data_IF_805037934844
#
_entry.id   IF_805037934844
#
_cell.length_a   1.000
_cell.length_b   1.000
_cell.length_c   1.000
_cell.angle_alpha   90.00
_cell.angle_beta   90.00
_cell.angle_gamma   90.00
#
_symmetry.space_group_name_H-M   'P 1'
#
loop_
_entity.id
_entity.type
_entity.pdbx_description
1 polymer ?
#
# COMPACT_ATOMS: atom_id res chain seq x y z
N UNK A 1 22.64 10.31 19.06
CA UNK A 1 21.34 10.92 19.56
C UNK A 1 20.46 10.08 18.45
N UNK A 2 20.18 9.25 18.93
CA UNK A 2 18.61 8.28 18.50
C UNK A 2 17.94 8.64 17.40
N UNK A 3 17.84 8.53 16.65
CA UNK A 3 17.35 9.29 15.37
C UNK A 3 16.04 8.21 15.10
N UNK A 4 15.18 7.71 15.96
CA UNK A 4 13.99 6.62 15.80
C UNK A 4 13.09 7.37 16.36
N UNK A 5 12.13 7.78 15.26
CA UNK A 5 10.99 8.51 15.23
C UNK A 5 10.11 7.91 16.17
N UNK A 6 9.98 8.59 17.67
CA UNK A 6 9.10 8.32 18.82
C UNK A 6 7.25 8.58 17.92
N UNK A 7 6.88 7.75 17.85
CA UNK A 7 5.16 7.16 17.72
C UNK A 7 4.65 7.25 19.31
N UNK A 8 5.25 7.54 20.27
CA UNK A 8 4.42 7.99 21.65
C UNK A 8 3.61 9.15 21.09
N UNK A 9 3.83 10.38 20.49
CA UNK A 9 3.31 11.46 20.20
C UNK A 9 1.92 11.34 19.48
N UNK A 10 0.93 11.96 19.83
CA UNK A 10 -0.43 11.75 18.89
C UNK A 10 -0.25 11.82 17.77
N UNK A 11 0.33 13.09 17.61
CA UNK A 11 0.60 14.18 16.69
C UNK A 11 1.01 13.25 15.26
N UNK A 12 2.51 12.52 15.68
CA UNK A 12 3.11 12.09 14.79
C UNK A 12 2.78 10.77 14.31
N UNK A 13 2.45 10.69 14.96
CA UNK A 13 1.49 8.63 14.85
C UNK A 13 -0.04 9.75 14.18
N UNK A 14 -0.57 10.83 14.34
CA UNK A 14 -1.84 10.36 13.36
C UNK A 14 -0.66 11.26 11.62
N UNK A 15 0.16 11.76 11.61
CA UNK A 15 0.76 12.48 10.70
C UNK A 15 0.81 11.05 9.89
N UNK A 16 1.77 10.26 10.60
CA UNK A 16 2.73 9.14 10.11
C UNK A 16 1.60 8.28 9.18
N UNK A 17 0.72 7.85 9.75
CA UNK A 17 -0.93 6.99 9.53
C UNK A 17 -1.73 7.58 7.92
N UNK A 18 -1.72 9.08 8.29
CA UNK A 18 -2.45 10.07 7.27
C UNK A 18 -1.16 9.95 5.90
N UNK A 19 0.36 9.65 6.14
CA UNK A 19 0.95 10.08 5.08
C UNK A 19 0.94 8.92 4.69
N UNK A 20 1.42 7.11 5.11
CA UNK A 20 1.01 6.00 4.81
C UNK A 20 -0.19 5.79 4.08
N UNK A 21 -1.34 6.33 4.26
CA UNK A 21 -2.62 6.26 3.88
C UNK A 21 -2.29 6.80 1.84
N UNK A 22 -1.74 7.87 2.02
CA UNK A 22 -1.22 8.64 1.00
C UNK A 22 -0.67 8.02 0.39
N UNK A 23 0.01 7.43 0.46
CA UNK A 23 1.31 6.19 -0.19
C UNK A 23 0.80 5.57 -1.18
N UNK A 24 -0.19 4.45 0.24
CA UNK A 24 -0.50 3.72 -0.17
C UNK A 24 -2.06 3.91 -1.70
N UNK A 25 -2.32 4.54 -1.52
CA UNK A 25 -3.71 5.15 -2.58
C UNK A 25 -2.73 5.23 -4.04
N UNK A 26 -1.85 5.74 -3.78
CA UNK A 26 -1.31 6.02 -5.27
C UNK A 26 -1.54 4.72 -6.14
N UNK A 27 -0.89 3.69 -5.88
CA UNK A 27 -0.49 2.48 -6.16
C UNK A 27 -2.17 1.90 -6.47
N UNK A 28 -2.64 1.79 -5.39
CA UNK A 28 -3.99 1.48 -5.54
C UNK A 28 -4.88 2.43 -6.53
N UNK A 29 -4.90 3.37 -6.88
CA UNK A 29 -5.88 4.11 -7.99
C UNK A 29 -5.33 3.56 -9.19
N UNK A 30 -3.56 3.44 -9.39
CA UNK A 30 -3.61 2.70 -11.01
C UNK A 30 -3.75 1.39 -10.83
N UNK A 31 -4.12 0.65 -10.10
CA UNK A 31 -4.33 -0.76 -9.98
C UNK A 31 -5.96 -0.54 -10.40
N UNK A 32 -6.98 0.01 -9.88
CA UNK A 32 -8.06 0.70 -10.08
C UNK A 32 -8.09 0.85 -11.69
N UNK A 33 -7.69 1.75 -11.96
CA UNK A 33 -7.85 2.46 -13.42
C UNK A 33 -7.23 1.97 -14.61
N UNK A 34 -6.00 0.92 -14.31
CA UNK A 34 -6.18 0.20 -15.32
C UNK A 34 -6.83 -1.10 -15.22
N UNK A 35 -7.72 -1.94 -14.40
CA UNK A 35 -8.79 -2.81 -14.85
C UNK A 35 -9.95 -2.20 -15.00
N UNK A 36 -10.12 -0.83 -14.70
CA UNK A 36 -11.23 -0.02 -15.17
C UNK A 36 -11.44 0.04 -16.43
N UNK A 37 -10.04 0.42 -17.22
CA UNK A 37 -9.60 0.53 -18.50
C UNK A 37 -9.55 -0.69 -19.78
N UNK A 38 -8.96 -1.53 -18.85
CA UNK A 38 -9.15 -2.95 -19.22
C UNK A 38 -10.85 -3.61 -19.41
N UNK A 39 -11.47 -3.38 -18.53
CA UNK A 39 -12.96 -3.90 -18.48
C UNK A 39 -13.96 -3.00 -19.60
N UNK A 40 -13.35 -1.93 -19.76
CA UNK A 40 -13.70 -1.11 -21.16
C UNK A 40 -13.31 -1.87 -22.18
N UNK A 41 -12.04 -1.96 -22.44
CA UNK A 41 -11.68 -2.69 -23.53
C UNK A 41 -12.22 -4.42 -23.78
N UNK A 42 -12.19 -5.14 -23.01
CA UNK A 42 -12.80 -6.66 -23.12
C UNK A 42 -14.42 -6.57 -22.92
N UNK A 43 -15.16 -5.51 -23.15
CA UNK A 43 -16.35 -5.17 -23.27
C UNK A 43 -17.01 -4.79 -24.43
N UNK A 44 -15.64 -3.92 -25.18
CA UNK A 44 -16.04 -3.75 -26.69
C UNK A 44 -15.68 -5.06 -27.33
N UNK A 45 -14.46 -5.78 -26.98
CA UNK A 45 -14.42 -7.16 -27.77
C UNK A 45 -15.09 -8.21 -27.53
N UNK A 46 -15.95 -8.61 -26.49
CA UNK A 46 -16.87 -9.61 -26.32
C UNK A 46 -16.43 -10.52 -25.21
N UNK A 47 -14.88 -9.95 -25.16
CA UNK A 47 -14.16 -11.09 -24.52
C UNK A 47 -14.55 -11.68 -22.82
N UNK A 48 -15.80 -12.03 -22.69
CA UNK A 48 -16.99 -12.91 -21.58
C UNK A 48 -15.37 -13.25 -20.63
N UNK A 49 -14.61 -14.37 -20.76
CA UNK A 49 -14.09 -14.74 -19.59
C UNK A 49 -12.94 -13.78 -18.81
N UNK A 50 -12.12 -13.41 -20.01
CA UNK A 50 -11.46 -12.17 -19.31
C UNK A 50 -11.68 -11.25 -18.31
N UNK A 51 -13.30 -10.59 -18.83
CA UNK A 51 -14.16 -9.52 -18.16
C UNK A 51 -14.68 -10.26 -16.44
N UNK A 52 -14.47 -11.35 -16.28
CA UNK A 52 -15.50 -12.17 -15.56
C UNK A 52 -14.18 -12.10 -14.46
N UNK A 53 -13.07 -11.96 -14.66
CA UNK A 53 -11.85 -12.41 -13.71
C UNK A 53 -11.48 -11.06 -13.36
N UNK A 54 -11.38 -10.04 -14.55
CA UNK A 54 -11.10 -8.87 -14.33
C UNK A 54 -11.75 -7.96 -13.77
N UNK A 55 -13.34 -8.14 -13.67
CA UNK A 55 -14.17 -7.74 -12.52
C UNK A 55 -14.38 -8.44 -11.07
N UNK A 56 -13.33 -9.85 -10.79
CA UNK A 56 -13.09 -9.79 -9.42
C UNK A 56 -11.82 -8.72 -9.27
N UNK A 57 -10.58 -8.52 -9.97
CA UNK A 57 -10.00 -7.83 -9.58
C UNK A 57 -10.04 -6.34 -9.17
N UNK A 58 -10.95 -5.87 -9.68
CA UNK A 58 -11.79 -4.40 -9.50
C UNK A 58 -12.34 -4.50 -8.29
N UNK A 59 -13.18 -5.22 -7.89
CA UNK A 59 -13.99 -5.58 -6.74
C UNK A 59 -12.88 -5.66 -5.36
N UNK A 60 -11.69 -6.65 -5.85
CA UNK A 60 -10.58 -6.26 -4.65
C UNK A 60 -9.96 -5.11 -4.66
N UNK A 61 -9.44 -4.67 -5.43
CA UNK A 61 -9.28 -3.42 -5.22
C UNK A 61 -10.38 -2.11 -4.91
N UNK A 62 -11.27 -2.46 -5.08
CA UNK A 62 -12.50 -1.60 -4.22
C UNK A 62 -12.89 -1.57 -3.02
N UNK A 63 -12.77 -2.58 -2.36
CA UNK A 63 -12.73 -3.42 -1.14
C UNK A 63 -11.00 -2.65 -0.77
N UNK A 64 -9.98 -2.69 -0.91
CA UNK A 64 -8.85 -2.49 -0.61
C UNK A 64 -8.54 -0.79 -0.50
N UNK A 65 -9.63 -0.62 -1.29
CA UNK A 65 -9.67 1.27 -1.26
C UNK A 65 -10.92 1.68 -0.10
N UNK A 66 -11.96 0.80 0.42
CA UNK A 66 -12.65 1.26 1.15
C UNK A 66 -12.34 0.92 2.87
N UNK A 67 -11.18 -0.46 2.59
CA UNK A 67 -10.44 -0.60 3.58
C UNK A 67 -9.50 0.40 4.35
N UNK A 68 -8.66 1.11 3.06
CA UNK A 68 -7.62 2.24 3.34
C UNK A 68 -8.17 3.68 3.93
N UNK A 69 -9.29 3.75 3.05
CA UNK A 69 -10.33 5.02 3.95
C UNK A 69 -10.74 4.87 5.20
N UNK A 70 -11.12 3.67 5.78
CA UNK A 70 -12.25 2.75 7.13
C UNK A 70 -11.19 2.83 8.03
N UNK A 71 -9.81 2.50 7.81
CA UNK A 71 -9.44 1.67 8.71
C UNK A 71 -8.09 2.71 8.89
N UNK A 72 -7.56 3.21 7.55
CA UNK A 72 -6.53 4.08 8.25
C UNK A 72 -7.13 5.77 8.36
N UNK A 73 -8.38 5.86 8.70
CA UNK A 73 -8.72 6.78 8.94
C UNK A 73 -8.22 7.73 10.50
N UNK A 74 -6.98 8.53 10.73
CA UNK A 74 -6.81 9.33 11.78
C UNK A 74 -7.74 10.33 12.50
N UNK A 75 -9.08 10.42 12.21
CA UNK A 75 -10.14 10.57 13.17
C UNK A 75 -10.32 9.08 14.27
N UNK A 76 -10.47 8.17 13.42
CA UNK A 76 -10.91 6.87 14.29
C UNK A 76 -9.95 6.59 15.54
N UNK A 77 -8.80 6.20 15.16
CA UNK A 77 -7.22 6.13 15.53
C UNK A 77 -6.91 7.33 16.39
N UNK A 78 -7.00 8.16 16.65
CA UNK A 78 -6.97 9.07 18.00
C UNK A 78 -7.82 9.49 18.83
N UNK A 79 -9.10 8.40 18.87
CA UNK A 79 -9.93 9.19 19.88
C UNK A 79 -9.87 7.84 20.91
N UNK A 80 -8.93 6.68 20.90
CA UNK A 80 -8.33 5.46 21.88
C UNK A 80 -6.95 6.12 22.34
N UNK A 81 -7.35 6.29 23.70
CA UNK A 81 -5.96 6.51 24.16
C UNK A 81 -4.34 4.90 24.71
N UNK A 82 -5.18 4.12 24.35
CA UNK A 82 -4.39 2.74 24.44
C UNK A 82 -4.64 2.11 23.35
N UNK A 83 -4.64 2.10 21.93
CA UNK A 83 -4.64 1.78 21.32
C UNK A 83 -3.05 1.27 20.99
N UNK A 84 -2.93 -0.45 21.29
CA UNK A 84 -1.93 -1.24 20.74
C UNK A 84 -1.30 -0.86 19.54
N UNK A 85 -0.49 0.03 18.53
CA UNK A 85 -0.43 0.37 17.47
C UNK A 85 0.15 -1.05 16.44
N UNK A 86 0.89 -2.21 17.48
CA UNK A 86 1.09 -3.10 16.56
C UNK A 86 0.00 -4.11 16.17
N UNK A 87 -0.79 -4.14 17.05
CA UNK A 87 -2.06 -4.97 17.25
C UNK A 87 -2.61 -4.13 15.68
N UNK A 88 -2.53 -2.57 15.95
CA UNK A 88 -3.44 -2.25 15.21
C UNK A 88 -2.83 -2.33 13.57
N UNK A 89 -1.47 -2.60 13.42
CA UNK A 89 -0.57 -2.50 12.06
C UNK A 89 -1.03 -3.68 11.37
N UNK A 90 -0.24 -4.97 12.47
CA UNK A 90 -0.76 -6.30 12.19
C UNK A 90 -2.56 -6.76 11.54
N UNK A 91 -3.26 -6.06 12.01
CA UNK A 91 -4.36 -6.27 11.55
C UNK A 91 -4.94 -5.28 10.40
N UNK A 92 -4.04 -4.33 9.90
CA UNK A 92 -4.42 -3.68 8.82
C UNK A 92 -3.66 -4.52 7.88
N UNK A 93 -2.22 -5.01 8.29
CA UNK A 93 -1.74 -5.88 7.15
C UNK A 93 -2.21 -6.91 6.44
N UNK A 94 -2.85 -7.48 7.58
CA UNK A 94 -3.66 -9.10 7.71
C UNK A 94 -4.80 -8.12 6.33
N UNK A 95 -6.16 -7.51 6.84
CA UNK A 95 -6.86 -6.91 6.15
C UNK A 95 -6.58 -6.73 4.56
N UNK A 96 -5.56 -6.04 4.71
CA UNK A 96 -5.22 -5.36 2.87
C UNK A 96 -4.52 -6.57 2.19
N UNK A 97 -3.74 -7.32 2.79
CA UNK A 97 -3.01 -8.66 2.22
C UNK A 97 -4.10 -9.42 1.45
N UNK A 98 -5.13 -9.66 1.88
CA UNK A 98 -6.23 -10.79 1.43
C UNK A 98 -6.75 -10.42 0.06
N UNK A 99 -7.77 -8.95 0.14
CA UNK A 99 -7.91 -8.37 -0.97
C UNK A 99 -6.59 -8.05 -2.04
N UNK A 100 -5.28 -7.84 -1.67
CA UNK A 100 -4.04 -7.79 -3.06
C UNK A 100 -4.12 -8.93 -3.60
N UNK A 101 -3.92 -10.55 -2.37
CA UNK A 101 -3.39 -11.45 -2.98
C UNK A 101 -4.45 -11.62 -4.13
N UNK A 102 -5.33 -11.26 -3.93
CA UNK A 102 -6.74 -11.88 -5.08
C UNK A 102 -6.38 -10.58 -6.26
N UNK A 103 -6.41 -9.70 -6.31
CA UNK A 103 -5.57 -8.85 -7.57
C UNK A 103 -4.54 -9.71 -8.07
N UNK A 104 -3.65 -9.76 -7.29
CA UNK A 104 -2.11 -10.41 -7.49
C UNK A 104 -2.55 -11.93 -8.39
N UNK A 105 -3.32 -12.95 -8.00
CA UNK A 105 -3.17 -13.99 -8.79
C UNK A 105 -4.25 -13.86 -9.80
N UNK A 106 -5.37 -12.89 -9.73
CA UNK A 106 -6.22 -13.21 -11.40
C UNK A 106 -5.23 -12.15 -12.31
N UNK A 107 -4.24 -11.86 -11.97
CA UNK A 107 -3.43 -11.10 -12.94
C UNK A 107 -2.40 -11.65 -13.56
N UNK A 108 -1.40 -12.95 -12.51
CA UNK A 108 -1.33 -13.42 -13.18
C UNK A 108 -1.83 -14.79 -13.99
N UNK A 109 -2.99 -14.91 -14.05
CA UNK A 109 -3.81 -16.32 -15.07
C UNK A 109 -4.24 -15.26 -15.79
N UNK A 110 -4.27 -14.10 -15.71
CA UNK A 110 -4.84 -13.19 -16.75
C UNK A 110 -3.60 -13.08 -17.74
N UNK A 111 -2.24 -12.66 -17.27
CA UNK A 111 -1.47 -12.57 -18.13
C UNK A 111 -0.90 -13.72 -18.76
N UNK A 112 -0.78 -15.47 -18.40
CA UNK A 112 -0.64 -16.45 -18.57
C UNK A 112 -1.60 -16.43 -19.93
N UNK A 113 -2.70 -16.59 -19.96
CA UNK A 113 -4.16 -16.54 -20.87
C UNK A 113 -3.92 -15.64 -22.14
N UNK A 114 -3.76 -14.46 -21.88
CA UNK A 114 -3.51 -13.53 -22.69
C UNK A 114 -2.39 -13.25 -23.36
N UNK A 115 -0.85 -13.79 -23.05
CA UNK A 115 0.26 -14.15 -23.36
C UNK A 115 0.07 -15.31 -24.29
N UNK A 116 -0.64 -16.35 -24.13
CA UNK A 116 -0.56 -17.14 -24.62
C UNK A 116 -1.70 -17.38 -26.23
N UNK A 117 -2.26 -15.98 -26.31
CA UNK A 117 -3.30 -15.98 -27.27
C UNK A 117 -2.72 -14.64 -28.27
N UNK A 118 -1.71 -14.11 -27.87
CA UNK A 118 -0.79 -12.92 -28.48
C UNK A 118 -1.61 -11.73 -27.96
N UNK A 119 -2.27 -11.48 -27.02
CA UNK A 119 -2.72 -10.24 -26.59
C UNK A 119 -1.80 -9.36 -26.01
N UNK A 120 -1.06 -8.68 -26.64
CA UNK A 120 0.07 -8.21 -25.94
C UNK A 120 -0.10 -7.09 -25.06
N UNK A 121 -1.44 -5.88 -25.84
CA UNK A 121 -1.67 -4.33 -24.94
C UNK A 121 -1.91 -5.04 -24.07
N UNK A 122 -3.16 -6.08 -23.91
CA UNK A 122 -3.53 -6.46 -22.55
C UNK A 122 -2.31 -6.84 -21.82
N UNK A 123 -1.99 -7.67 -22.26
CA UNK A 123 -0.41 -8.10 -21.42
C UNK A 123 0.66 -6.83 -20.97
N UNK A 124 0.24 -5.96 -21.79
CA UNK A 124 1.43 -4.76 -21.19
C UNK A 124 0.57 -4.28 -19.96
N UNK A 125 -0.75 -3.86 -20.25
CA UNK A 125 -1.77 -3.25 -18.67
C UNK A 125 -1.70 -4.15 -17.81
N UNK A 126 -1.58 -5.48 -17.75
CA UNK A 126 -1.76 -6.95 -16.74
C UNK A 126 -0.61 -6.59 -15.78
N UNK A 127 0.59 -6.07 -16.81
CA UNK A 127 1.94 -6.06 -15.83
C UNK A 127 2.00 -4.97 -15.16
N UNK A 128 1.31 -3.61 -15.43
CA UNK A 128 1.07 -2.15 -14.92
C UNK A 128 0.47 -2.81 -13.46
N UNK A 129 -0.33 -3.64 -13.43
CA UNK A 129 -1.46 -3.70 -12.41
C UNK A 129 -0.22 -4.77 -11.37
N UNK A 130 0.12 -5.52 -11.88
CA UNK A 130 1.43 -6.10 -10.96
C UNK A 130 1.96 -5.59 -10.58
N UNK A 131 3.04 -4.51 -11.28
CA UNK A 131 3.95 -3.51 -10.92
C UNK A 131 3.44 -2.68 -9.76
N UNK A 132 1.96 -2.21 -9.71
CA UNK A 132 1.46 -1.72 -9.15
C UNK A 132 0.67 -2.47 -7.38
N UNK A 133 0.82 -3.65 -7.91
CA UNK A 133 0.20 -4.33 -6.70
C UNK A 133 1.51 -4.91 -6.10
N UNK A 134 2.42 -5.23 -6.42
CA UNK A 134 3.89 -5.45 -5.77
C UNK A 134 4.31 -4.03 -4.82
N UNK A 135 4.35 -3.05 -5.50
CA UNK A 135 4.36 -1.71 -4.70
C UNK A 135 3.38 -1.49 -3.88
N UNK A 136 1.97 -1.89 -3.72
CA UNK A 136 1.25 -1.81 -2.79
C UNK A 136 1.51 -3.06 -1.53
N UNK A 137 1.90 -3.88 -1.47
CA UNK A 137 2.21 -5.13 -1.40
C UNK A 137 3.98 -4.27 -0.20
N UNK A 138 4.64 -4.08 -0.59
CA UNK A 138 5.76 -3.42 -0.31
C UNK A 138 5.59 -2.48 1.01
N UNK A 139 4.34 -1.59 0.55
CA UNK A 139 3.95 -0.45 1.13
C UNK A 139 3.49 -1.13 2.56
N UNK A 140 2.53 -2.31 2.48
CA UNK A 140 1.88 -2.64 3.74
C UNK A 140 2.47 -3.20 4.31
N UNK A 141 3.95 -4.09 3.86
CA UNK A 141 4.97 -4.78 4.49
C UNK A 141 5.52 -3.75 5.50
N UNK A 142 5.61 -2.66 4.67
CA UNK A 142 6.83 -1.66 6.01
C UNK A 142 5.92 -0.64 6.95
N UNK A 143 4.46 -0.95 6.95
CA UNK A 143 3.85 -0.29 8.16
C UNK A 143 3.53 -1.23 9.35
N UNK A 144 4.35 -2.60 9.20
CA UNK A 144 4.39 -3.91 10.35
C UNK A 144 5.80 -3.20 10.76
N UNK A 145 6.95 -3.07 9.99
CA UNK A 145 8.30 -3.11 10.25
C UNK A 145 8.59 -1.66 10.96
N UNK A 146 8.04 -0.56 10.40
CA UNK A 146 7.90 0.68 11.10
C UNK A 146 7.56 0.22 12.47
N UNK A 147 6.39 -0.32 13.24
CA UNK A 147 6.08 -0.06 13.99
C UNK A 147 6.80 -0.97 14.90
N UNK A 148 7.79 -1.97 14.63
CA UNK A 148 8.80 -2.86 15.25
C UNK A 148 9.67 -2.02 15.77
N UNK A 149 10.26 -1.34 14.62
CA UNK A 149 11.79 -0.68 14.98
C UNK A 149 11.27 1.02 15.81
N UNK A 150 10.34 1.36 15.77
CA UNK A 150 10.06 2.27 17.09
C UNK A 150 9.56 1.59 18.40
N UNK A 151 10.01 0.65 18.67
CA UNK A 151 10.18 -0.03 19.87
C UNK A 151 11.64 -0.38 19.98
N UNK A 152 12.15 -0.51 19.01
CA UNK A 152 13.83 -1.01 19.70
C UNK A 152 13.70 -2.69 19.66
N UNK A 153 12.51 -3.20 19.02
CA UNK A 153 12.30 -4.86 18.87
C UNK A 153 12.97 -5.43 17.69
N UNK A 154 13.86 -4.66 16.97
CA UNK A 154 14.69 -5.66 16.40
C UNK A 154 16.18 -5.61 15.98
N UNK A 155 16.31 -7.30 16.89
CA UNK A 155 17.79 -7.66 15.70
C UNK A 155 16.83 -7.81 14.14
N UNK A 156 17.63 -6.53 13.45
CA UNK A 156 17.55 -6.26 11.78
C UNK A 156 18.74 -7.58 11.65
N UNK A 157 18.62 -8.88 11.52
CA UNK A 157 20.06 -9.24 10.50
C UNK A 157 20.29 -8.25 9.24
N UNK A 158 21.28 -7.57 9.60
CA UNK A 158 21.35 -6.49 8.36
C UNK A 158 22.56 -7.16 7.06
N UNK A 159 21.39 -7.84 6.11
CA UNK A 159 22.10 -8.58 5.32
C UNK A 159 21.12 -7.61 3.53
N UNK A 160 20.55 -6.54 3.89
CA UNK A 160 19.95 -5.71 2.87
C UNK A 160 20.44 -4.45 2.92
N UNK A 161 20.86 -3.69 1.43
CA UNK A 161 20.94 -1.99 2.16
C UNK A 161 19.87 -1.11 1.66
N UNK A 162 18.04 -1.67 1.30
CA UNK A 162 17.38 -0.33 1.14
C UNK A 162 17.05 0.19 3.05
N UNK A 163 17.26 -0.82 3.56
CA UNK A 163 17.23 -0.20 5.17
C UNK A 163 17.62 0.91 5.26
N UNK A 164 18.61 1.66 5.32
CA UNK A 164 19.38 3.14 4.96
C UNK A 164 18.66 4.14 4.31
N UNK A 165 18.30 3.52 3.04
CA UNK A 165 17.32 4.95 2.27
C UNK A 165 16.41 4.93 3.03
N UNK A 166 15.42 4.12 3.51
CA UNK A 166 14.21 4.78 4.76
C UNK A 166 14.49 5.51 5.86
N UNK A 167 15.82 5.23 5.99
CA UNK A 167 16.35 5.74 7.60
C UNK A 167 16.10 7.13 7.18
N UNK A 168 17.04 7.84 5.89
CA UNK A 168 17.12 8.80 5.47
C UNK A 168 16.25 9.11 5.12
N UNK A 169 15.24 8.84 4.51
CA UNK A 169 13.93 9.18 4.32
C UNK A 169 12.94 9.85 5.68
N UNK A 170 12.97 9.12 6.65
CA UNK A 170 12.15 9.56 8.03
C UNK A 170 12.87 10.54 8.54
N UNK A 171 14.28 10.70 8.21
CA UNK A 171 15.14 11.87 8.53
C UNK A 171 14.86 13.25 8.53
N UNK A 172 14.50 12.99 6.46
CA UNK A 172 14.49 14.07 5.65
C UNK A 172 12.90 14.48 6.14
N UNK A 173 12.46 13.59 6.44
CA UNK A 173 10.32 14.63 6.34
C UNK A 173 10.61 14.96 7.86
N UNK A 174 11.67 14.59 9.11
CA UNK A 174 11.36 14.99 10.65
C UNK A 174 12.06 16.34 10.53
N UNK A 175 13.09 16.48 9.41
CA UNK A 175 14.13 17.83 9.59
C UNK A 175 13.18 18.92 8.61
N UNK A 176 12.31 18.33 8.00
CA UNK A 176 11.55 19.47 6.86
C UNK A 176 10.24 20.15 8.12
N UNK A 177 10.09 18.99 8.57
CA UNK A 177 8.79 19.35 9.46
C UNK A 177 9.40 20.54 10.25
N UNK A 178 10.82 20.10 11.30
CA UNK A 178 11.34 21.32 12.22
C UNK A 178 11.80 22.40 11.50
N UNK A 179 11.79 22.49 9.98
CA UNK A 179 11.89 23.74 9.42
C UNK A 179 10.96 24.59 8.91
N UNK A 180 9.57 23.83 9.07
CA UNK A 180 8.46 24.40 8.65
C UNK A 180 7.64 25.05 10.06
N UNK A 181 8.13 24.16 11.27
CA UNK A 181 7.87 24.93 12.15
C UNK A 181 8.98 26.14 13.07
N UNK A 182 10.14 26.30 12.26
CA UNK A 182 11.09 27.27 12.96
C UNK A 182 10.53 28.99 12.19
N UNK A 183 9.96 28.56 10.75
CA UNK A 183 9.28 29.97 9.92
C UNK A 183 8.17 29.76 10.36
N UNK A 184 7.70 29.39 11.15
CA UNK A 184 5.69 29.72 11.69
C UNK A 184 6.20 30.49 13.26
N UNK A 185 7.19 30.59 13.76
CA UNK A 185 7.46 31.18 15.32
C UNK A 185 8.35 32.40 15.00
#
# INVERSE_FOLDING_TARGET
MDTTADLSDKRTRKAFLAHKRHELRTPLNAILGYCEMLLEDVEQDDKHDLKRDLRRMNRAGQQLLKLINDILDPAKIAADAEVDIQAYADNIHFQLRNPLNVVMGYGEILQERCTAVGATDIVADLKRIDEASLRLLELIDDLVSYTQLARGQTEIALQDEPGQAYLTMAADLVSTMRLIEARAA
#
